data_IF_129053785440
#
_entry.id   IF_129053785440
#
_cell.length_a   1.000
_cell.length_b   1.000
_cell.length_c   1.000
_cell.angle_alpha   90.00
_cell.angle_beta   90.00
_cell.angle_gamma   90.00
#
_symmetry.space_group_name_H-M   'P 1'
#
loop_
_entity.id
_entity.type
_entity.pdbx_description
1 polymer ?
#
# COMPACT_ATOMS: atom_id res chain seq x y z
N UNK A 1 2.24 22.55 -12.60
CA UNK A 1 2.02 21.16 -13.74
C UNK A 1 2.46 20.80 -13.50
N UNK A 2 2.04 18.89 -13.05
CA UNK A 2 2.50 18.04 -13.13
C UNK A 2 3.35 17.42 -13.82
N UNK A 3 4.85 16.33 -13.66
CA UNK A 3 5.50 16.20 -14.55
C UNK A 3 4.84 15.05 -15.14
N UNK A 4 4.45 15.20 -16.56
CA UNK A 4 4.05 14.16 -16.82
C UNK A 4 4.90 13.34 -17.89
N UNK A 5 5.55 12.11 -17.17
CA UNK A 5 7.01 11.56 -18.08
C UNK A 5 5.27 10.43 -19.10
N UNK A 6 5.49 10.72 -20.21
CA UNK A 6 4.46 10.54 -21.13
C UNK A 6 5.06 8.93 -21.93
N UNK A 7 5.85 8.32 -20.88
CA UNK A 7 6.01 7.22 -21.69
C UNK A 7 4.82 5.97 -22.28
N UNK A 8 4.69 5.39 -22.84
CA UNK A 8 3.40 4.43 -23.19
C UNK A 8 3.67 3.50 -22.60
N UNK A 9 2.55 2.42 -22.07
CA UNK A 9 2.83 0.96 -21.75
C UNK A 9 2.38 0.30 -22.54
N UNK A 10 2.81 -0.92 -23.01
CA UNK A 10 2.11 -1.96 -23.64
C UNK A 10 1.17 -2.70 -22.48
N UNK A 11 0.43 -2.62 -23.12
CA UNK A 11 -1.11 -4.10 -22.67
C UNK A 11 -1.27 -5.03 -23.71
N UNK A 12 -1.57 -6.37 -22.98
CA UNK A 12 -2.06 -7.21 -23.72
C UNK A 12 -3.31 -7.17 -23.87
N UNK A 13 -4.12 -8.27 -25.32
CA UNK A 13 -5.33 -7.82 -25.88
C UNK A 13 -6.32 -8.15 -24.68
N UNK A 14 -6.47 -8.88 -24.03
CA UNK A 14 -7.46 -8.93 -22.90
C UNK A 14 -7.93 -7.77 -21.92
N UNK A 15 -6.82 -7.06 -21.77
CA UNK A 15 -6.87 -6.02 -20.83
C UNK A 15 -7.81 -4.89 -21.72
N UNK A 16 -6.89 -4.91 -22.91
CA UNK A 16 -7.57 -3.64 -24.05
C UNK A 16 -9.14 -3.86 -23.83
N UNK A 17 -9.59 -5.42 -24.42
CA UNK A 17 -11.19 -5.82 -24.43
C UNK A 17 -11.87 -6.00 -22.92
N UNK A 18 -11.53 -5.80 -22.03
CA UNK A 18 -11.42 -5.42 -20.86
C UNK A 18 -11.98 -4.01 -20.33
N UNK A 19 -11.13 -3.02 -20.99
CA UNK A 19 -11.41 -1.74 -21.06
C UNK A 19 -12.84 -1.09 -22.36
N UNK A 20 -12.33 -1.38 -23.06
CA UNK A 20 -13.63 -1.69 -24.19
C UNK A 20 -15.04 -1.62 -23.24
N UNK A 21 -15.37 -2.99 -22.88
CA UNK A 21 -16.02 -3.20 -22.14
C UNK A 21 -16.58 -2.48 -20.98
N UNK A 22 -15.84 -1.88 -20.37
CA UNK A 22 -16.12 -1.40 -19.35
C UNK A 22 -16.48 0.26 -19.81
N UNK A 23 -15.57 0.76 -20.90
CA UNK A 23 -16.07 2.03 -21.08
C UNK A 23 -17.66 1.98 -21.94
N UNK A 24 -17.77 0.88 -22.43
CA UNK A 24 -19.54 0.77 -23.43
C UNK A 24 -20.24 0.95 -22.38
N UNK A 25 -20.30 -0.06 -20.64
CA UNK A 25 -21.03 -0.01 -19.97
C UNK A 25 -21.13 1.72 -18.97
N UNK A 26 -20.15 2.08 -18.83
CA UNK A 26 -20.27 3.09 -18.63
C UNK A 26 -20.94 4.35 -19.54
N UNK A 27 -20.92 4.14 -20.72
CA UNK A 27 -21.28 5.02 -22.01
C UNK A 27 -22.99 4.87 -21.66
N UNK A 28 -23.49 3.31 -21.25
CA UNK A 28 -24.82 3.18 -21.39
C UNK A 28 -25.36 3.71 -19.95
N UNK A 29 -24.74 3.60 -19.07
CA UNK A 29 -24.93 4.95 -17.37
C UNK A 29 -24.77 6.28 -17.17
N UNK A 30 -24.01 6.83 -18.48
CA UNK A 30 -24.01 8.41 -18.95
C UNK A 30 -25.40 9.09 -19.55
N UNK A 31 -25.88 10.03 -18.93
CA UNK A 31 -27.24 10.40 -19.12
C UNK A 31 -27.09 11.45 -20.27
N UNK A 32 -25.50 11.95 -20.80
CA UNK A 32 -25.02 12.79 -21.58
C UNK A 32 -24.56 11.83 -22.64
N UNK A 33 -24.41 10.70 -22.44
CA UNK A 33 -23.81 9.94 -23.74
C UNK A 33 -22.36 9.90 -23.88
N UNK A 34 -21.46 10.52 -22.90
CA UNK A 34 -19.97 11.04 -22.70
C UNK A 34 -19.70 9.60 -21.91
N UNK A 35 -18.60 8.96 -22.77
CA UNK A 35 -17.88 7.65 -22.26
C UNK A 35 -16.05 8.55 -22.04
N UNK A 36 -15.44 8.30 -21.28
CA UNK A 36 -14.34 8.62 -21.02
C UNK A 36 -13.63 7.61 -21.96
N UNK A 37 -12.16 8.54 -22.30
CA UNK A 37 -11.34 7.77 -22.95
C UNK A 37 -10.90 6.51 -22.89
N UNK A 38 -10.32 5.20 -23.33
CA UNK A 38 -9.87 4.04 -23.13
C UNK A 38 -8.52 4.38 -22.00
N UNK A 39 -7.82 5.64 -22.11
CA UNK A 39 -6.21 5.94 -21.49
C UNK A 39 -6.85 6.28 -20.27
N UNK A 40 -8.13 7.84 -20.14
CA UNK A 40 -8.55 7.86 -18.87
C UNK A 40 -8.90 7.19 -17.98
N UNK A 41 -9.75 5.92 -18.46
CA UNK A 41 -10.58 4.72 -18.16
C UNK A 41 -9.38 4.36 -17.16
N UNK A 42 -8.22 3.62 -18.20
CA UNK A 42 -6.99 2.52 -17.73
C UNK A 42 -6.24 3.65 -16.56
N UNK A 43 -6.22 4.71 -16.63
CA UNK A 43 -5.53 5.57 -15.86
C UNK A 43 -5.92 5.82 -14.27
N UNK A 44 -7.26 5.43 -14.32
CA UNK A 44 -8.38 5.81 -12.91
C UNK A 44 -8.23 4.03 -12.63
N UNK A 45 -8.40 3.31 -13.39
CA UNK A 45 -8.30 1.87 -12.78
C UNK A 45 -7.02 1.45 -11.58
N UNK A 46 -5.71 2.13 -12.70
CA UNK A 46 -4.28 1.61 -12.52
C UNK A 46 -4.12 2.33 -10.95
N UNK A 47 -4.68 4.19 -11.30
CA UNK A 47 -4.58 4.84 -9.81
C UNK A 47 -5.46 3.97 -8.66
N UNK A 48 -6.65 3.84 -8.99
CA UNK A 48 -7.41 2.50 -7.76
C UNK A 48 -6.47 1.35 -7.37
N UNK A 49 -6.23 1.06 -8.29
CA UNK A 49 -5.04 -0.62 -7.52
C UNK A 49 -4.23 -0.46 -6.96
N UNK A 50 -3.46 1.06 -7.36
CA UNK A 50 -2.21 1.58 -6.47
C UNK A 50 -2.81 1.83 -5.24
N UNK A 51 -3.47 2.69 -5.29
CA UNK A 51 -4.24 3.21 -4.06
C UNK A 51 -4.66 2.04 -2.80
N UNK A 52 -5.24 1.17 -3.50
CA UNK A 52 -5.86 -0.19 -2.53
C UNK A 52 -4.66 -1.12 -2.18
N UNK A 53 -3.52 -1.39 -3.27
CA UNK A 53 -2.39 -1.72 -2.78
C UNK A 53 -1.50 -1.17 -1.81
N UNK A 54 -1.91 0.26 -1.80
CA UNK A 54 -1.33 0.73 -0.35
C UNK A 54 -1.66 1.28 0.89
N UNK A 55 -3.05 0.73 0.31
CA UNK A 55 -3.84 0.99 2.36
C UNK A 55 -3.44 -0.68 2.68
N UNK A 56 -3.16 -1.65 1.54
CA UNK A 56 -3.10 -2.81 2.11
C UNK A 56 -1.62 -3.42 2.79
N UNK A 57 -0.85 -2.22 2.69
CA UNK A 57 0.46 -2.32 2.89
C UNK A 57 0.59 -1.42 4.44
N UNK A 58 -0.27 -0.90 4.87
CA UNK A 58 -0.46 -0.13 5.87
C UNK A 58 -1.00 -1.39 7.21
N UNK A 59 -1.36 -2.50 6.61
CA UNK A 59 -1.72 -3.43 7.48
C UNK A 59 -0.79 -4.29 7.89
N UNK A 60 -0.03 -4.33 6.84
CA UNK A 60 1.28 -4.77 7.13
C UNK A 60 2.77 -4.65 7.53
N UNK A 61 2.66 -3.89 8.38
CA UNK A 61 3.56 -3.36 8.90
C UNK A 61 4.38 -4.14 10.21
N UNK A 62 4.15 -5.33 9.83
CA UNK A 62 5.39 -6.50 10.15
C UNK A 62 6.88 -6.38 10.29
N UNK A 63 7.08 -5.65 11.89
CA UNK A 63 8.23 -5.42 12.64
C UNK A 63 9.15 -5.71 11.59
N UNK A 64 9.95 -5.24 11.14
CA UNK A 64 11.96 -5.50 10.72
C UNK A 64 12.68 -4.77 12.15
N UNK A 65 12.82 -5.65 12.59
CA UNK A 65 13.69 -5.40 13.98
C UNK A 65 15.36 -4.92 13.53
N UNK A 66 15.06 -3.70 13.81
CA UNK A 66 16.81 -2.64 13.98
C UNK A 66 16.76 -3.31 15.45
N UNK A 67 17.90 -4.33 15.73
CA UNK A 67 19.53 -3.59 16.39
C UNK A 67 19.63 -2.81 17.56
N UNK A 68 20.08 -3.44 17.96
CA UNK A 68 21.21 -2.84 19.33
C UNK A 68 20.45 -2.71 21.13
N UNK A 69 20.39 -3.85 21.45
CA UNK A 69 21.24 -4.25 22.34
C UNK A 69 21.35 -5.06 23.60
N UNK A 70 22.33 -6.03 23.59
CA UNK A 70 21.83 -6.59 25.00
C UNK A 70 22.55 -6.06 26.74
N UNK A 71 20.97 -6.00 27.14
CA UNK A 71 21.51 -5.53 28.36
C UNK A 71 20.97 -6.67 29.42
N UNK A 72 21.56 -7.19 29.83
CA UNK A 72 21.31 -8.49 30.29
C UNK A 72 20.63 -7.90 32.02
N UNK A 73 19.66 -8.19 32.72
CA UNK A 73 19.22 -7.66 33.99
C UNK A 73 20.07 -8.31 34.46
N UNK A 74 21.08 -7.69 35.51
CA UNK A 74 22.00 -8.66 37.06
C UNK A 74 21.03 -8.56 37.77
N UNK A 75 20.70 -9.67 37.82
CA UNK A 75 19.44 -10.25 39.35
C UNK A 75 19.88 -9.25 40.40
N UNK A 76 18.66 -8.90 40.82
CA UNK A 76 19.09 -8.02 42.27
C UNK A 76 18.42 -9.66 43.41
N UNK A 77 19.51 -10.11 43.67
CA UNK A 77 19.42 -11.46 44.33
C UNK A 77 19.50 -10.38 46.09
N UNK A 78 18.53 -10.39 46.62
CA UNK A 78 17.66 -9.96 47.81
C UNK A 78 19.02 -10.76 48.86
N UNK A 79 19.44 -10.55 49.70
CA UNK A 79 19.93 -11.15 50.75
C UNK A 79 19.81 -10.55 51.54
N UNK A 80 18.85 -10.51 52.55
CA UNK A 80 18.07 -10.02 53.54
C UNK A 80 19.05 -10.84 54.81
N UNK A 81 20.06 -10.22 55.68
CA UNK A 81 19.89 -11.29 57.22
C UNK A 81 21.35 -10.41 57.79
N UNK A 82 20.49 -9.66 58.90
CA UNK A 82 21.37 -9.32 59.87
C UNK A 82 22.51 -9.20 60.57
N UNK A 83 22.88 -7.68 60.87
CA UNK A 83 23.17 -7.51 62.70
C UNK A 83 24.35 -8.57 62.87
N UNK A 84 26.08 -7.65 63.52
CA UNK A 84 26.28 -7.45 64.67
C UNK A 84 27.28 -6.45 64.44
N UNK A 85 27.52 -5.33 65.33
CA UNK A 85 28.43 -4.56 65.16
C UNK A 85 27.86 -3.32 66.46
N UNK A 86 28.44 -3.32 67.86
CA UNK A 86 29.21 -3.08 68.76
C UNK A 86 28.33 -3.49 70.11
#
# INVERSE_FOLDING_TARGET
>A
MAVVNKRPILVDQLILDGLKRLREEESKRSTVGAAPSIQELARHILRQGISKHAACQEEIGVTDEQSEMVSVPSEQVVNESSEIGR
#
